data_IF_696556309267
#
_entry.id   IF_696556309267
#
_cell.length_a   1.000
_cell.length_b   1.000
_cell.length_c   1.000
_cell.angle_alpha   90.00
_cell.angle_beta   90.00
_cell.angle_gamma   90.00
#
_symmetry.space_group_name_H-M   'P 1'
#
loop_
_entity.id
_entity.type
_entity.pdbx_description
1 polymer ?
#
# COMPACT_ATOMS: atom_id res chain seq x y z
N UNK A 1 20.46 -7.56 -14.32
CA UNK A 1 19.57 -5.50 -14.51
C UNK A 1 18.70 -5.11 -13.64
N UNK A 2 18.93 -3.74 -13.59
CA UNK A 2 18.10 -3.23 -12.87
C UNK A 2 16.71 -2.90 -13.28
N UNK A 3 15.84 -2.66 -12.07
CA UNK A 3 14.42 -2.14 -12.73
C UNK A 3 14.50 -0.85 -13.28
N UNK A 4 15.39 0.23 -12.93
CA UNK A 4 15.55 1.27 -13.69
C UNK A 4 15.85 1.29 -15.48
N UNK A 5 16.85 -0.04 -15.25
CA UNK A 5 17.77 -0.56 -16.78
C UNK A 5 16.17 -0.89 -17.43
N UNK A 6 15.32 -1.84 -17.01
CA UNK A 6 14.16 -2.35 -17.61
C UNK A 6 13.64 -1.19 -18.35
N UNK A 7 12.69 -0.28 -17.31
CA UNK A 7 12.56 0.68 -17.54
C UNK A 7 12.66 1.55 -19.21
N UNK A 8 13.89 1.90 -18.69
CA UNK A 8 14.57 2.90 -19.84
C UNK A 8 14.89 1.97 -21.84
N UNK A 9 14.94 1.11 -21.21
CA UNK A 9 14.91 -0.54 -22.40
C UNK A 9 13.03 -0.53 -23.16
N UNK A 10 12.29 -0.76 -22.02
CA UNK A 10 10.68 -0.79 -22.37
C UNK A 10 10.30 0.35 -22.24
N UNK A 11 9.78 1.04 -23.32
CA UNK A 11 9.14 2.34 -23.16
C UNK A 11 7.73 2.21 -22.80
N UNK A 12 7.19 3.26 -22.47
CA UNK A 12 5.87 2.75 -21.69
C UNK A 12 4.59 2.62 -22.88
N UNK A 13 4.93 2.73 -24.18
CA UNK A 13 3.76 2.46 -25.20
C UNK A 13 4.12 0.73 -25.68
N UNK A 14 4.98 0.05 -25.30
CA UNK A 14 5.37 -0.92 -25.43
C UNK A 14 4.59 -1.73 -24.06
N UNK A 15 4.32 -1.41 -23.03
CA UNK A 15 4.02 -1.65 -21.88
C UNK A 15 2.74 -1.75 -21.80
N UNK A 16 2.12 -0.21 -21.88
CA UNK A 16 0.31 -0.14 -22.53
C UNK A 16 -0.08 -0.88 -22.29
N UNK A 17 -0.05 -2.00 -23.57
CA UNK A 17 -1.35 -3.30 -24.27
C UNK A 17 -1.11 -3.75 -23.10
N UNK A 18 -0.37 -4.65 -22.10
CA UNK A 18 -0.01 -5.07 -20.98
C UNK A 18 -0.77 -4.77 -20.12
N UNK A 19 -0.84 -3.45 -19.67
CA UNK A 19 -1.41 -2.91 -18.98
C UNK A 19 -3.10 -2.94 -18.64
N UNK A 20 -3.48 -2.35 -19.87
CA UNK A 20 -4.88 -2.47 -20.24
C UNK A 20 -5.09 -4.04 -20.27
N UNK A 21 -4.66 -5.30 -20.26
CA UNK A 21 -5.44 -6.49 -20.07
C UNK A 21 -5.40 -6.76 -18.78
N UNK A 22 -4.61 -6.46 -17.97
CA UNK A 22 -3.97 -6.95 -16.71
C UNK A 22 -5.00 -5.86 -16.06
N UNK A 23 -5.60 -4.59 -16.10
CA UNK A 23 -6.49 -3.60 -15.00
C UNK A 23 -7.27 -3.04 -16.32
N UNK A 24 -8.59 -4.22 -16.75
CA UNK A 24 -9.27 -3.64 -17.69
C UNK A 24 -10.30 -2.50 -16.97
N UNK A 25 -10.65 -2.44 -15.77
CA UNK A 25 -11.44 -1.67 -14.85
C UNK A 25 -10.86 -0.46 -14.76
N UNK A 26 -9.85 -0.08 -14.43
CA UNK A 26 -9.00 0.59 -14.13
C UNK A 26 -8.36 1.68 -15.45
N UNK A 27 -9.06 2.20 -16.64
CA UNK A 27 -8.29 2.15 -17.89
C UNK A 27 -8.34 3.77 -17.57
N UNK A 28 -9.02 4.89 -16.98
CA UNK A 28 -8.87 6.04 -16.93
C UNK A 28 -7.94 6.42 -16.02
N UNK A 29 -7.23 5.50 -15.14
CA UNK A 29 -5.51 5.31 -14.49
C UNK A 29 -4.49 5.30 -15.27
N UNK A 30 -4.37 5.33 -17.03
CA UNK A 30 -3.21 4.86 -17.64
C UNK A 30 -2.62 6.24 -17.67
N UNK A 31 -2.93 7.23 -17.24
CA UNK A 31 -2.80 8.62 -17.61
C UNK A 31 -1.59 8.60 -16.00
N UNK A 32 -2.03 8.39 -15.03
CA UNK A 32 -1.38 8.39 -13.89
C UNK A 32 -0.09 7.11 -13.61
N UNK A 33 -0.08 6.16 -14.47
CA UNK A 33 0.14 4.81 -14.74
C UNK A 33 1.63 5.39 -15.29
N UNK A 34 1.52 6.35 -16.52
CA UNK A 34 2.47 7.18 -17.62
C UNK A 34 3.51 8.07 -17.02
N UNK A 35 3.06 8.48 -16.40
CA UNK A 35 3.39 10.32 -14.96
C UNK A 35 3.94 8.85 -14.22
N UNK A 36 3.59 7.91 -13.21
CA UNK A 36 4.34 7.55 -12.38
C UNK A 36 5.68 6.56 -13.37
N UNK A 37 5.80 6.21 -14.35
CA UNK A 37 6.54 5.98 -15.31
C UNK A 37 7.94 7.14 -15.90
N UNK A 38 6.85 7.90 -16.18
CA UNK A 38 7.91 9.39 -16.24
C UNK A 38 9.05 9.67 -15.36
N UNK A 39 8.11 9.64 -14.07
CA UNK A 39 8.73 9.98 -12.63
C UNK A 39 9.74 9.13 -12.67
N UNK A 40 9.59 7.55 -12.94
CA UNK A 40 10.62 6.36 -12.28
C UNK A 40 11.70 6.47 -13.32
N UNK A 41 11.77 7.10 -14.76
CA UNK A 41 12.82 6.95 -15.16
C UNK A 41 13.82 8.34 -15.31
N UNK A 42 13.02 9.35 -14.32
CA UNK A 42 13.84 10.44 -14.19
C UNK A 42 14.42 10.70 -12.97
N UNK A 43 13.94 9.68 -11.87
CA UNK A 43 14.77 9.45 -10.45
C UNK A 43 15.89 8.70 -10.52
N UNK A 44 16.59 9.45 -9.62
CA UNK A 44 17.97 8.42 -9.48
C UNK A 44 17.51 7.40 -8.44
N UNK A 45 17.94 6.17 -8.59
CA UNK A 45 17.95 5.28 -7.67
C UNK A 45 18.85 5.27 -6.45
N UNK A 46 17.82 4.96 -5.59
CA UNK A 46 19.41 5.06 -4.05
C UNK A 46 20.33 4.22 -4.58
N UNK A 47 21.80 4.87 -4.00
CA UNK A 47 23.09 4.49 -4.68
C UNK A 47 22.59 3.23 -3.17
N UNK A 48 23.71 2.06 -3.76
CA UNK A 48 23.82 0.95 -3.65
C UNK A 48 24.49 1.31 -2.37
N UNK A 49 23.03 0.96 -1.03
CA UNK A 49 23.79 1.24 0.43
C UNK A 49 24.46 -0.54 0.65
N UNK A 50 25.48 -0.41 0.48
CA UNK A 50 26.54 -1.78 1.05
C UNK A 50 25.80 -2.51 2.45
N UNK A 51 24.98 -2.02 3.23
CA UNK A 51 24.35 -2.28 4.34
C UNK A 51 22.82 -2.99 4.38
N UNK A 52 22.33 -3.55 3.19
CA UNK A 52 21.29 -4.15 3.04
C UNK A 52 22.03 -5.58 2.35
N UNK A 53 21.31 -6.48 2.77
CA UNK A 53 21.67 -7.73 2.59
C UNK A 53 21.12 -8.03 1.00
N UNK A 54 22.08 -8.61 0.52
CA UNK A 54 21.68 -8.53 -1.27
C UNK A 54 20.98 -9.13 -1.75
N UNK A 55 19.67 -10.14 -0.65
CA UNK A 55 18.59 -10.49 -1.15
C UNK A 55 17.42 -9.91 -0.92
N UNK A 56 17.44 -8.68 0.03
CA UNK A 56 16.45 -7.79 0.30
C UNK A 56 16.44 -7.01 -0.67
N UNK A 57 17.48 -6.59 -1.41
CA UNK A 57 17.25 -5.15 -2.82
C UNK A 57 17.28 -6.08 -4.19
N UNK A 58 16.37 -7.25 -3.99
CA UNK A 58 16.02 -7.92 -5.27
C UNK A 58 14.95 -7.86 -5.51
N UNK A 59 14.39 -7.41 -7.03
CA UNK A 59 12.75 -7.47 -7.69
C UNK A 59 12.97 -8.84 -7.98
N UNK A 60 11.87 -9.45 -6.91
CA UNK A 60 11.21 -10.91 -7.78
C UNK A 60 10.16 -11.16 -8.59
N UNK A 61 10.16 -12.03 -9.74
CA UNK A 61 8.80 -12.19 -10.39
C UNK A 61 8.88 -13.95 -10.50
N UNK A 62 7.31 -13.73 -9.93
CA UNK A 62 7.38 -15.35 -9.60
C UNK A 62 5.02 -15.26 -9.56
N UNK A 63 5.46 -16.87 -9.10
CA UNK A 63 3.95 -16.85 -9.06
C UNK A 63 3.72 -17.15 -8.10
N UNK A 64 2.66 -15.83 -7.24
CA UNK A 64 1.93 -15.89 -6.25
C UNK A 64 0.48 -16.82 -6.23
N UNK A 65 0.31 -16.77 -5.02
CA UNK A 65 -1.23 -17.72 -4.70
C UNK A 65 -1.34 -19.06 -5.05
N UNK A 66 -2.65 -19.30 -4.62
CA UNK A 66 -2.64 -20.62 -4.86
C UNK A 66 -2.08 -22.05 -3.60
N UNK A 67 -1.63 -21.19 -2.50
CA UNK A 67 -1.77 -21.96 -1.15
C UNK A 67 -2.81 -22.39 -0.72
N UNK A 68 -3.65 -21.80 -0.77
CA UNK A 68 -4.85 -21.84 -0.36
C UNK A 68 -6.15 -22.40 -1.02
N UNK A 69 -6.72 -23.54 -1.02
CA UNK A 69 -7.71 -24.28 -1.75
C UNK A 69 -8.60 -23.58 -2.33
N UNK A 70 -8.55 -22.89 -3.50
CA UNK A 70 -9.54 -22.42 -4.20
C UNK A 70 -9.05 -21.00 -5.06
N UNK A 71 -7.63 -20.71 -4.49
CA UNK A 71 -7.01 -19.54 -5.23
C UNK A 71 -6.10 -19.75 -6.38
N UNK A 72 -7.06 -19.01 -7.30
CA UNK A 72 -5.66 -18.96 -8.54
C UNK A 72 -4.61 -18.16 -8.69
N UNK A 73 -3.77 -19.37 -8.97
CA UNK A 73 -2.34 -18.79 -9.35
C UNK A 73 -1.96 -17.14 -10.12
N UNK A 74 -1.39 -15.95 -9.73
CA UNK A 74 -0.81 -15.08 -10.63
C UNK A 74 0.34 -14.96 -10.31
N UNK A 75 0.67 -14.06 -11.65
CA UNK A 75 2.45 -13.77 -11.61
C UNK A 75 2.35 -12.30 -11.32
N UNK A 76 3.04 -12.38 -10.34
CA UNK A 76 3.51 -10.83 -9.70
C UNK A 76 4.61 -10.85 -9.37
N UNK A 77 5.60 -9.04 -9.14
CA UNK A 77 6.64 -8.79 -9.15
C UNK A 77 6.51 -8.70 -7.40
N UNK A 78 7.34 -8.88 -6.94
CA UNK A 78 7.79 -8.33 -5.68
C UNK A 78 8.87 -7.68 -5.18
N UNK A 79 8.29 -5.89 -4.79
CA UNK A 79 9.66 -5.19 -4.99
C UNK A 79 9.86 -4.66 -3.91
N UNK A 80 11.42 -4.84 -3.35
CA UNK A 80 11.90 -4.51 -2.30
C UNK A 80 11.13 -4.02 -0.97
N UNK A 81 10.60 -2.66 -1.38
CA UNK A 81 9.83 -1.95 -0.48
C UNK A 81 8.70 -2.12 -0.85
N UNK A 82 8.30 -2.52 -1.66
CA UNK A 82 6.63 -2.97 -1.75
C UNK A 82 5.75 -2.04 -2.53
N UNK A 83 6.71 -1.18 -3.39
CA UNK A 83 6.56 0.30 -4.04
C UNK A 83 5.91 1.57 -2.38
N UNK A 84 6.59 1.41 -1.31
CA UNK A 84 6.68 2.30 -0.60
C UNK A 84 7.96 3.56 -0.75
N UNK A 85 8.89 3.16 -1.07
CA UNK A 85 10.33 3.88 -1.45
C UNK A 85 11.02 3.29 -3.25
N UNK A 86 10.62 4.00 -3.81
CA UNK A 86 10.59 4.26 -5.26
C UNK A 86 11.94 4.35 -5.30
N UNK A 87 12.98 4.91 -4.61
CA UNK A 87 14.41 4.88 -4.76
C UNK A 87 15.14 3.55 -4.57
N UNK A 88 14.72 3.17 -3.32
CA UNK A 88 15.25 1.62 -3.58
C UNK A 88 14.74 0.56 -4.26
N UNK A 89 13.41 0.77 -4.70
CA UNK A 89 12.59 -0.48 -5.72
C UNK A 89 13.56 -0.30 -7.12
N UNK A 90 13.53 0.95 -7.53
CA UNK A 90 14.57 1.40 -8.87
C UNK A 90 15.85 0.61 -8.90
N UNK A 91 16.51 1.12 -7.83
CA UNK A 91 17.94 0.05 -7.65
C UNK A 91 17.92 -1.45 -7.71
N UNK A 92 16.36 -1.46 -7.34
CA UNK A 92 16.63 -3.16 -6.99
C UNK A 92 16.67 -3.98 -8.21
N UNK A 93 17.59 -5.26 -8.28
CA UNK A 93 17.98 -6.17 -9.85
C UNK A 93 16.77 -7.10 -9.64
N UNK A 94 16.31 -7.20 -11.30
CA UNK A 94 15.34 -8.42 -11.42
C UNK A 94 15.75 -9.83 -11.55
N UNK A 95 15.05 -10.15 -10.62
CA UNK A 95 15.60 -11.86 -10.86
C UNK A 95 14.22 -12.75 -11.00
N UNK A 96 14.16 -13.63 -12.05
CA UNK A 96 12.39 -14.00 -12.41
C UNK A 96 13.08 -15.62 -12.31
N UNK A 97 11.88 -16.32 -11.74
CA UNK A 97 11.96 -17.85 -11.20
C UNK A 97 11.97 -18.60 -12.68
N UNK A 98 12.58 -19.50 -12.81
CA UNK A 98 12.95 -20.63 -13.85
C UNK A 98 11.46 -21.22 -14.06
N UNK A 99 10.40 -21.03 -13.76
CA UNK A 99 8.85 -21.20 -14.01
C UNK A 99 8.84 -20.18 -14.68
N UNK A 100 8.60 -18.82 -14.69
CA UNK A 100 8.08 -17.78 -15.37
C UNK A 100 8.70 -17.24 -16.63
N UNK A 101 7.91 -17.88 -17.72
CA UNK A 101 8.09 -17.00 -19.15
C UNK A 101 7.92 -16.02 -19.25
N UNK A 102 8.13 -14.42 -19.31
CA UNK A 102 7.88 -13.58 -19.46
C UNK A 102 8.18 -12.48 -20.21
N UNK A 103 8.02 -11.68 -21.49
CA UNK A 103 8.60 -10.97 -21.72
C UNK A 103 9.14 -9.86 -21.09
N UNK A 104 10.02 -8.61 -21.39
CA UNK A 104 10.54 -7.86 -20.60
C UNK A 104 9.60 -6.59 -20.50
N UNK A 105 8.89 -6.56 -21.53
CA UNK A 105 7.26 -5.58 -21.65
C UNK A 105 6.31 -5.78 -20.52
N UNK A 106 6.13 -7.42 -20.32
CA UNK A 106 5.28 -8.00 -19.44
C UNK A 106 5.62 -8.00 -17.79
N UNK A 107 7.00 -8.05 -18.20
CA UNK A 107 8.16 -7.87 -16.49
C UNK A 107 7.97 -6.25 -16.22
N UNK A 108 8.64 -5.06 -16.79
CA UNK A 108 8.07 -4.16 -17.06
C UNK A 108 6.52 -3.73 -16.07
N UNK A 109 5.62 -4.50 -17.12
CA UNK A 109 4.22 -3.63 -16.61
C UNK A 109 3.81 -4.23 -14.89
N UNK A 110 4.39 -5.52 -14.59
CA UNK A 110 3.85 -6.10 -13.12
C UNK A 110 4.90 -5.29 -12.71
N UNK A 111 6.15 -5.15 -12.25
CA UNK A 111 6.68 -4.27 -11.94
C UNK A 111 5.97 -2.64 -11.67
N UNK A 112 6.02 -2.71 -12.29
CA UNK A 112 5.28 -0.72 -12.43
C UNK A 112 3.73 -0.49 -11.84
N UNK A 113 2.91 -1.73 -11.68
CA UNK A 113 1.71 -1.86 -11.06
C UNK A 113 2.23 -2.11 -9.47
N UNK A 114 2.73 -2.79 -9.26
CA UNK A 114 3.27 -3.20 -7.86
C UNK A 114 4.07 -1.33 -7.20
N UNK A 115 4.87 -0.54 -8.19
CA UNK A 115 5.11 0.42 -7.64
C UNK A 115 4.06 1.36 -7.78
N UNK A 116 3.66 1.39 -8.61
CA UNK A 116 1.82 2.32 -8.07
C UNK A 116 0.95 2.10 -7.16
N UNK A 117 0.97 0.71 -6.60
CA UNK A 117 0.03 -0.40 -5.65
C UNK A 117 -0.19 0.91 -4.59
N UNK A 118 0.65 1.78 -3.97
CA UNK A 118 0.13 2.54 -2.39
C UNK A 118 0.13 3.98 -3.29
N UNK A 119 0.20 4.53 -4.70
CA UNK A 119 0.06 5.62 -4.99
C UNK A 119 0.98 5.92 -6.12
N UNK A 120 0.04 7.05 -7.36
CA UNK A 120 1.12 7.24 -8.59
C UNK A 120 2.28 8.19 -8.59
N UNK A 121 2.63 8.71 -7.40
CA UNK A 121 3.80 8.76 -7.15
C UNK A 121 4.13 9.75 -5.58
N UNK A 122 5.80 9.22 -5.62
CA UNK A 122 5.99 9.42 -3.92
C UNK A 122 5.23 9.97 -2.86
N UNK A 123 5.03 11.64 -3.53
CA UNK A 123 4.40 12.44 -2.45
C UNK A 123 3.04 11.85 -2.26
N UNK A 124 2.14 11.04 -3.34
CA UNK A 124 0.63 10.46 -2.60
C UNK A 124 1.05 9.53 -1.74
N UNK A 125 1.96 9.16 -1.97
CA UNK A 125 2.54 7.80 -0.79
C UNK A 125 2.81 8.14 0.42
N UNK A 126 3.95 9.57 0.21
CA UNK A 126 3.81 9.78 1.72
C UNK A 126 2.94 10.72 2.21
N UNK A 127 1.84 11.00 1.71
CA UNK A 127 0.63 11.56 2.07
C UNK A 127 -0.44 10.69 2.81
N UNK A 128 -0.85 9.29 2.06
CA UNK A 128 -1.00 7.83 2.49
C UNK A 128 -0.62 7.37 3.72
N UNK A 129 0.76 7.68 3.48
CA UNK A 129 1.52 6.61 4.92
C UNK A 129 1.49 8.00 5.81
N UNK A 130 1.54 9.06 5.95
CA UNK A 130 1.58 9.95 6.90
C UNK A 130 0.22 9.79 8.11
N UNK A 131 -0.61 9.34 7.29
CA UNK A 131 -1.64 9.07 8.36
C UNK A 131 -1.35 7.63 9.16
N UNK A 132 -0.81 7.00 8.93
CA UNK A 132 -0.35 5.75 9.54
C UNK A 132 0.46 6.23 10.80
N UNK A 133 2.07 7.29 10.20
CA UNK A 133 2.81 8.02 10.79
C UNK A 133 2.45 9.09 11.56
N UNK A 134 2.34 8.73 13.26
CA UNK A 134 1.64 9.64 14.28
C UNK A 134 2.76 10.68 14.17
N UNK A 135 2.38 11.67 13.02
CA UNK A 135 2.87 13.29 13.78
C UNK A 135 2.52 13.27 14.84
N UNK A 136 3.39 14.33 15.93
CA UNK A 136 3.38 14.83 17.02
C UNK A 136 2.86 16.18 16.90
N UNK A 137 1.61 16.15 17.28
CA UNK A 137 1.36 18.07 17.05
C UNK A 137 2.10 18.80 17.29
N UNK A 138 3.13 19.64 16.56
CA UNK A 138 4.11 20.68 17.07
C UNK A 138 3.05 22.31 17.02
N UNK A 139 2.53 22.45 16.67
CA UNK A 139 1.18 23.56 16.20
C UNK A 139 0.28 24.06 17.14
N UNK A 140 -0.18 25.39 17.41
CA UNK A 140 -1.01 25.15 18.34
C UNK A 140 -2.64 24.56 18.03
N UNK A 141 -2.55 25.08 16.30
CA UNK A 141 -3.91 24.44 15.70
C UNK A 141 -3.87 22.95 15.71
N UNK A 142 -2.57 22.34 15.13
CA UNK A 142 -2.51 20.60 15.45
C UNK A 142 -2.84 19.89 17.13
N UNK A 143 -2.70 20.47 17.75
CA UNK A 143 -2.56 20.33 19.20
C UNK A 143 -4.44 20.45 19.13
N UNK A 144 -5.21 21.62 18.50
CA UNK A 144 -6.69 21.83 19.03
C UNK A 144 -6.99 20.26 17.61
N UNK A 145 -6.74 20.19 16.92
CA UNK A 145 -7.41 19.08 15.89
C UNK A 145 -6.86 18.03 16.81
N UNK A 146 -6.12 17.15 16.94
CA UNK A 146 -5.54 16.06 17.94
C UNK A 146 -6.19 15.50 19.03
N UNK A 147 -6.73 17.22 19.77
CA UNK A 147 -7.86 17.38 20.85
C UNK A 147 -9.41 16.86 20.29
N UNK A 148 -9.90 17.66 18.97
CA UNK A 148 -10.93 17.33 18.25
C UNK A 148 -11.19 16.17 18.15
N UNK A 149 -9.64 15.68 17.39
CA UNK A 149 -10.29 13.95 17.14
C UNK A 149 -10.52 12.68 18.21
N UNK A 150 -9.75 13.64 19.47
CA UNK A 150 -9.57 12.27 20.50
C UNK A 150 -11.07 12.66 21.29
N UNK A 151 -11.68 13.77 21.21
CA UNK A 151 -13.02 14.04 21.59
C UNK A 151 -13.65 13.15 20.64
N UNK A 152 -13.73 13.08 19.01
CA UNK A 152 -14.56 12.49 18.65
C UNK A 152 -14.57 11.11 18.82
N UNK A 153 -13.38 10.37 18.83
CA UNK A 153 -13.19 9.21 19.14
C UNK A 153 -13.62 8.79 19.83
N UNK A 154 -13.76 9.42 21.24
CA UNK A 154 -14.45 9.43 22.81
C UNK A 154 -16.01 9.40 22.32
N UNK A 155 -16.42 10.10 21.57
CA UNK A 155 -17.95 10.41 21.77
C UNK A 155 -18.41 9.23 21.02
N UNK A 156 -17.51 8.28 20.07
CA UNK A 156 -18.13 7.43 18.89
C UNK A 156 -17.90 6.29 18.91
N UNK A 157 -16.77 5.75 19.89
CA UNK A 157 -16.34 4.26 20.34
C UNK A 157 -16.59 4.03 21.57
N UNK A 158 -17.08 3.10 21.98
CA UNK A 158 -17.47 2.90 23.84
C UNK A 158 -16.35 2.56 24.04
N UNK A 159 -16.03 3.25 25.54
CA UNK A 159 -14.72 3.03 26.05
C UNK A 159 -13.92 1.57 26.34
N UNK A 160 -14.99 0.49 26.32
CA UNK A 160 -14.47 -1.21 26.37
C UNK A 160 -14.02 -1.11 25.20
N UNK A 161 -14.02 -0.75 23.80
CA UNK A 161 -13.29 -0.82 22.28
C UNK A 161 -12.19 0.25 22.06
N UNK A 162 -12.15 1.13 23.01
CA UNK A 162 -10.85 1.64 22.61
C UNK A 162 -9.74 1.19 23.24
N UNK A 163 -8.59 0.64 22.64
CA UNK A 163 -7.37 0.54 22.80
C UNK A 163 -6.30 1.17 22.01
N UNK A 164 -5.34 1.52 23.03
CA UNK A 164 -4.43 2.58 22.64
C UNK A 164 -2.98 1.34 21.56
N UNK A 165 -2.45 2.21 20.87
CA UNK A 165 -1.25 1.44 19.74
C UNK A 165 -0.05 1.86 21.17
N UNK A 166 1.01 1.10 21.03
CA UNK A 166 2.27 1.49 21.05
C UNK A 166 3.05 2.65 21.24
N UNK A 167 2.42 3.40 20.26
CA UNK A 167 2.70 5.11 20.01
C UNK A 167 1.62 6.17 20.39
N UNK A 168 0.90 5.06 21.05
CA UNK A 168 -0.65 6.02 21.45
C UNK A 168 -2.31 6.03 19.87
N UNK A 169 -1.39 5.27 19.14
CA UNK A 169 -2.30 5.08 18.02
C UNK A 169 -3.82 5.17 18.94
N UNK A 170 -5.02 5.31 18.05
CA UNK A 170 -6.32 5.48 18.61
C UNK A 170 -6.80 4.26 17.87
N UNK A 171 -6.81 3.23 18.23
CA UNK A 171 -7.77 1.61 17.71
C UNK A 171 -9.01 1.80 18.36
N UNK A 172 -9.82 1.02 17.36
CA UNK A 172 -10.94 0.45 17.86
C UNK A 172 -10.74 -0.80 18.05
N UNK A 173 -10.70 -1.74 19.00
CA UNK A 173 -10.86 -2.95 18.82
C UNK A 173 -11.70 -3.70 18.57
N UNK A 174 -11.37 -4.17 17.16
CA UNK A 174 -12.47 -5.31 16.29
C UNK A 174 -12.45 -6.86 16.82
N UNK A 175 -12.21 -6.82 17.57
CA UNK A 175 -11.86 -8.29 17.84
C UNK A 175 -13.16 -9.19 18.36
N UNK A 176 -14.38 -8.49 18.67
CA UNK A 176 -15.46 -8.73 18.03
C UNK A 176 -16.37 -7.90 17.43
N UNK A 177 -15.83 -7.53 15.84
CA UNK A 177 -16.70 -6.69 15.01
C UNK A 177 -18.08 -7.60 14.75
N UNK A 178 -18.29 -8.69 14.67
CA UNK A 178 -19.84 -9.24 14.89
C UNK A 178 -20.26 -9.32 15.75
N UNK A 179 -20.15 -8.90 17.13
CA UNK A 179 -20.62 -8.89 18.42
C UNK A 179 -21.63 -7.55 18.42
N UNK A 180 -20.42 -6.50 17.58
CA UNK A 180 -20.61 -5.21 18.17
C UNK A 180 -22.04 -4.64 17.05
N UNK A 181 -21.44 -5.04 15.92
CA UNK A 181 -23.15 -5.24 14.58
C UNK A 181 -23.92 -5.92 15.11
N UNK A 182 -23.76 -7.01 15.56
CA UNK A 182 -25.06 -7.93 16.34
C UNK A 182 -26.01 -6.47 17.65
N UNK A 183 -24.80 -5.97 17.98
CA UNK A 183 -25.44 -4.94 19.30
C UNK A 183 -25.89 -3.87 18.88
N UNK A 184 -25.33 -3.44 17.80
CA UNK A 184 -25.84 -2.47 17.28
C UNK A 184 -27.22 -2.20 16.59
N UNK A 185 -27.47 -3.65 15.79
CA UNK A 185 -29.28 -4.02 15.11
C UNK A 185 -29.75 -4.00 15.99
N UNK A 186 -29.08 -4.98 17.33
CA UNK A 186 -30.21 -5.74 18.21
C UNK A 186 -31.22 -4.54 18.58
N UNK A 187 -32.68 -4.95 18.65
CA UNK A 187 -33.58 -4.04 19.13
C UNK A 187 -33.73 -3.74 20.13
N UNK A 188 -32.99 -3.05 20.98
CA UNK A 188 -32.57 -2.66 22.69
C UNK A 188 -33.43 -1.29 22.58
N UNK A 189 -34.26 -1.00 23.53
CA UNK A 189 -34.90 0.46 24.02
C UNK A 189 -34.11 1.16 24.28
N UNK A 190 -34.43 2.55 24.03
CA UNK A 190 -33.59 3.72 24.13
C UNK A 190 -32.41 3.99 25.32
N UNK A 191 -33.06 3.51 26.53
CA UNK A 191 -32.61 3.73 27.67
C UNK A 191 -31.34 2.31 27.87
N UNK A 192 -31.59 1.42 27.91
CA UNK A 192 -30.64 -0.05 27.65
C UNK A 192 -29.33 0.29 26.59
N UNK A 193 -29.65 1.33 25.50
CA UNK A 193 -28.16 1.89 24.71
C UNK A 193 -27.28 2.72 25.42
N UNK A 194 -28.42 3.50 26.17
CA UNK A 194 -27.65 4.33 26.69
C UNK A 194 -26.65 4.21 28.04
N UNK A 195 -26.52 3.09 28.25
CA UNK A 195 -26.13 2.23 29.43
C UNK A 195 -25.17 1.33 29.06
N UNK A 196 -24.70 0.68 27.85
CA UNK A 196 -23.87 0.29 27.27
C UNK A 196 -22.69 1.30 26.90
N UNK A 197 -22.53 2.75 26.43
CA UNK A 197 -21.44 3.81 26.20
C UNK A 197 -21.45 4.68 27.65
N UNK A 198 -22.02 4.26 28.33
CA UNK A 198 -21.69 4.86 30.00
C UNK A 198 -20.48 3.82 30.69
#
# INVERSE_FOLDING_TARGET
MTLKELFLKVGFDSIRPHLERFEPEHLDSIYAFREAYDLSCRMEPAGIMESIEDEENKVHVSWHGGEIEGEEKWIGASLPSGGTDWKEDLAGEIVVDDDVHLSDEEIAMYCLWELTYWGFSPAEIEKSFKRFKRHKPAGPYEIALDKLEESIWRHQTPRRLRSRGPNGERYIDAGDAKACFKRVYARKNRSKRKRDYR
#
